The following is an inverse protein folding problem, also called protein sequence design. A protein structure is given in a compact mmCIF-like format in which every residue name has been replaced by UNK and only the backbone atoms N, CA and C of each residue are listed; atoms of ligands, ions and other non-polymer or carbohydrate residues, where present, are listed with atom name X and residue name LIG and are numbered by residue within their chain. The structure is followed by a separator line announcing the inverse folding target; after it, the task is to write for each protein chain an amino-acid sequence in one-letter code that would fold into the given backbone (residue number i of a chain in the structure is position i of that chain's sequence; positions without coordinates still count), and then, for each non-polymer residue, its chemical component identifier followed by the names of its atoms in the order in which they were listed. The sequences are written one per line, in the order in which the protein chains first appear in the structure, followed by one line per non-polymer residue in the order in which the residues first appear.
data_IF_070804488192
#
_entry.id   IF_070804488192
#
_cell.length_a   1.000
_cell.length_b   1.000
_cell.length_c   1.000
_cell.angle_alpha   90.00
_cell.angle_beta   90.00
_cell.angle_gamma   90.00
#
_symmetry.space_group_name_H-M   'P 1'
#
loop_
_entity.id
_entity.type
_entity.pdbx_description
1 polymer ?
#
# COMPACT_ATOMS: atom_id res chain seq x y z
N UNK A 1 15.80 62.19 11.51
CA UNK A 1 14.93 61.38 11.34
C UNK A 1 15.21 60.32 10.03
N UNK A 2 15.84 59.27 9.55
CA UNK A 2 15.36 58.36 8.49
C UNK A 2 13.98 58.01 8.57
N UNK A 3 13.57 57.93 7.54
CA UNK A 3 12.27 57.64 7.22
C UNK A 3 12.73 55.78 7.10
N UNK A 4 12.23 55.11 8.23
CA UNK A 4 12.15 53.64 7.90
C UNK A 4 10.84 53.61 6.84
N UNK A 5 11.43 53.23 5.83
CA UNK A 5 10.37 53.09 4.54
C UNK A 5 9.56 51.78 4.87
N UNK A 6 8.50 51.82 4.99
CA UNK A 6 7.59 50.57 5.61
C UNK A 6 6.98 49.63 4.13
N UNK A 7 7.86 48.75 4.13
CA UNK A 7 7.72 48.47 2.67
C UNK A 7 6.37 47.20 3.14
N UNK A 8 5.28 47.17 2.63
CA UNK A 8 4.45 45.99 2.79
C UNK A 8 4.59 45.39 1.54
N UNK A 9 4.14 43.64 1.42
CA UNK A 9 3.86 42.61 0.75
C UNK A 9 3.48 43.26 -0.23
N UNK A 10 2.55 44.11 -0.79
CA UNK A 10 1.99 44.46 -1.95
C UNK A 10 2.72 45.54 -2.78
N UNK A 11 3.99 45.75 -2.33
CA UNK A 11 5.07 46.48 -2.93
C UNK A 11 6.04 45.85 -3.99
N UNK A 12 6.44 44.47 -3.39
CA UNK A 12 6.91 43.33 -4.16
C UNK A 12 6.00 42.98 -5.48
N UNK A 13 6.88 42.94 -6.82
CA UNK A 13 6.44 42.36 -7.88
C UNK A 13 5.48 41.06 -7.63
N UNK A 14 4.28 40.59 -8.25
CA UNK A 14 3.68 39.52 -8.01
C UNK A 14 4.04 37.86 -8.20
N UNK A 15 5.32 37.88 -9.10
CA UNK A 15 6.18 36.78 -8.80
C UNK A 15 6.80 36.44 -7.51
N UNK A 16 7.84 37.64 -7.07
CA UNK A 16 8.02 37.59 -5.81
C UNK A 16 7.11 37.47 -5.00
N UNK A 17 5.76 37.93 -4.51
CA UNK A 17 4.77 37.38 -3.63
C UNK A 17 3.93 36.48 -4.29
N UNK A 18 4.02 35.59 -5.35
CA UNK A 18 3.81 34.08 -5.09
C UNK A 18 4.73 33.14 -4.77
N UNK A 19 6.31 33.59 -5.23
CA UNK A 19 6.82 33.14 -4.83
C UNK A 19 6.98 32.49 -3.07
N UNK A 20 6.49 33.86 -1.99
CA UNK A 20 6.40 33.74 -0.96
C UNK A 20 5.53 32.86 -0.14
N UNK A 21 4.28 33.06 -1.30
CA UNK A 21 3.06 32.02 -0.87
C UNK A 21 3.56 31.07 -0.85
N UNK A 22 4.28 30.52 -2.10
CA UNK A 22 4.09 29.07 -2.53
C UNK A 22 5.06 28.23 -0.77
N UNK A 23 5.93 28.63 -0.11
CA UNK A 23 5.62 28.32 0.74
C UNK A 23 5.02 28.23 2.04
N UNK A 24 3.48 28.97 2.06
CA UNK A 24 2.56 28.63 2.95
C UNK A 24 1.53 27.11 2.69
N UNK A 25 1.44 26.34 3.77
CA UNK A 25 0.23 25.66 3.81
C UNK A 25 -0.91 26.12 3.23
N UNK A 26 -1.64 25.36 2.70
CA UNK A 26 -3.05 25.79 1.67
C UNK A 26 -4.14 26.05 3.10
N UNK A 27 -3.77 25.83 4.18
CA UNK A 27 -5.06 26.59 4.99
C UNK A 27 -4.40 28.01 5.57
N UNK A 28 -3.29 28.98 5.29
CA UNK A 28 -2.53 29.76 5.46
C UNK A 28 -2.92 30.84 3.93
N UNK A 29 -2.58 30.15 2.94
CA UNK A 29 -2.78 30.51 1.91
C UNK A 29 -4.37 31.10 1.91
N UNK A 30 -5.42 30.18 2.02
CA UNK A 30 -6.68 30.29 2.10
C UNK A 30 -7.37 32.03 3.23
N UNK A 31 -6.57 31.39 4.23
CA UNK A 31 -6.64 32.86 4.84
C UNK A 31 -6.07 34.22 4.59
N UNK A 32 -4.80 34.08 4.01
CA UNK A 32 -4.14 35.29 3.03
C UNK A 32 -5.25 35.42 1.80
N UNK A 33 -6.11 34.79 1.19
CA UNK A 33 -6.97 35.19 -0.06
C UNK A 33 -8.01 35.77 0.42
N UNK A 34 -8.41 36.25 2.08
CA UNK A 34 -9.61 36.52 2.35
C UNK A 34 -9.26 37.84 2.98
N UNK A 35 -8.02 37.86 2.86
CA UNK A 35 -7.50 39.52 3.25
C UNK A 35 -7.86 40.57 2.93
N UNK A 36 -7.75 40.21 1.18
CA UNK A 36 -8.15 41.79 0.40
C UNK A 36 -8.48 40.69 -1.24
N UNK A 37 -8.96 41.23 -2.26
CA UNK A 37 -9.31 41.27 -3.21
C UNK A 37 -8.45 40.55 -3.77
N UNK A 38 -7.15 42.06 -3.94
CA UNK A 38 -5.96 41.54 -4.47
C UNK A 38 -5.39 40.35 -4.06
N UNK A 39 -5.23 39.76 -2.82
CA UNK A 39 -4.78 38.79 -2.35
C UNK A 39 -5.25 37.05 -2.87
N UNK A 40 -6.87 37.56 -3.03
CA UNK A 40 -8.16 36.07 -3.81
C UNK A 40 -6.79 36.17 -4.98
N UNK A 41 -7.26 36.96 -5.98
CA UNK A 41 -6.48 37.14 -7.21
C UNK A 41 -5.74 36.65 -7.56
N UNK A 42 -4.51 36.49 -6.53
CA UNK A 42 -3.02 36.25 -6.53
C UNK A 42 -2.82 35.02 -6.15
N UNK A 43 -3.45 34.27 -4.97
CA UNK A 43 -3.99 33.20 -4.41
C UNK A 43 -5.09 31.90 -5.33
N UNK A 44 -5.70 32.72 -7.04
CA UNK A 44 -6.51 31.99 -8.01
C UNK A 44 -5.76 31.55 -8.96
N UNK A 45 -4.13 31.64 -8.92
CA UNK A 45 -3.69 31.94 -10.33
C UNK A 45 -2.73 29.86 -9.91
N UNK A 46 -3.84 29.12 -10.93
CA UNK A 46 -3.49 27.62 -10.38
C UNK A 46 -1.57 27.44 -11.30
N UNK A 47 -1.39 27.71 -12.30
CA UNK A 47 -0.03 27.28 -12.87
C UNK A 47 1.40 28.44 -12.11
N UNK A 48 0.78 29.45 -11.49
CA UNK A 48 2.15 30.15 -11.01
C UNK A 48 2.21 29.93 -9.30
N UNK A 49 0.95 29.47 -8.39
CA UNK A 49 0.94 29.20 -7.21
C UNK A 49 1.11 27.88 -6.94
N UNK A 50 0.21 27.22 -7.35
CA UNK A 50 -0.71 25.74 -7.29
C UNK A 50 0.89 24.40 -7.68
N UNK A 51 1.27 24.79 -8.83
CA UNK A 51 2.44 24.39 -9.55
C UNK A 51 3.77 24.31 -9.21
N UNK A 52 4.43 25.44 -8.53
CA UNK A 52 5.33 25.11 -7.86
C UNK A 52 5.52 24.68 -6.40
N UNK A 53 4.02 24.84 -5.68
CA UNK A 53 4.02 23.95 -4.44
C UNK A 53 3.79 22.11 -4.85
N UNK A 54 3.31 22.05 -5.78
CA UNK A 54 3.11 20.47 -6.14
C UNK A 54 5.19 20.01 -6.33
N UNK A 55 5.08 20.86 -7.55
CA UNK A 55 6.85 20.54 -7.95
C UNK A 55 7.86 20.56 -6.84
N UNK A 56 7.33 21.25 -5.86
CA UNK A 56 8.66 21.04 -4.10
C UNK A 56 8.22 20.05 -3.44
N UNK A 57 7.06 19.64 -3.62
CA UNK A 57 6.53 18.68 -2.60
C UNK A 57 6.53 17.03 -3.20
N UNK A 58 6.33 16.81 -4.46
CA UNK A 58 5.96 15.91 -5.34
C UNK A 58 7.12 16.02 -6.44
N UNK A 59 8.19 16.72 -7.05
CA UNK A 59 8.48 17.09 -8.37
C UNK A 59 9.68 15.85 -8.22
N UNK A 60 10.66 15.56 -7.15
CA UNK A 60 11.74 14.86 -7.04
C UNK A 60 11.00 13.13 -6.77
N UNK A 61 9.46 12.82 -6.97
CA UNK A 61 9.16 11.69 -6.36
C UNK A 61 8.26 11.11 -8.05
N UNK A 62 7.71 12.15 -8.52
CA UNK A 62 7.06 11.76 -9.67
C UNK A 62 6.65 13.39 -10.67
N UNK A 63 6.45 12.63 -11.91
CA UNK A 63 5.91 14.29 -12.60
C UNK A 63 4.88 14.56 -12.64
N UNK A 64 5.10 15.80 -11.99
CA UNK A 64 4.12 16.88 -11.57
C UNK A 64 3.14 17.34 -13.19
N UNK A 65 3.75 17.46 -14.41
CA UNK A 65 2.97 18.01 -15.59
C UNK A 65 2.46 16.93 -15.93
N UNK A 66 2.58 15.47 -15.72
CA UNK A 66 1.60 14.63 -16.70
C UNK A 66 0.97 13.45 -15.90
N UNK A 67 0.12 14.13 -14.64
CA UNK A 67 -0.51 13.80 -14.13
C UNK A 67 -2.07 14.44 -15.14
N UNK A 68 -2.57 13.22 -15.63
CA UNK A 68 -4.04 13.54 -16.19
C UNK A 68 -4.25 13.99 -17.60
N UNK A 69 -3.26 13.51 -18.05
CA UNK A 69 -2.82 14.18 -19.51
C UNK A 69 -2.72 15.31 -19.32
N UNK A 70 -1.59 16.09 -18.55
CA UNK A 70 -1.48 17.49 -18.21
C UNK A 70 -2.55 18.25 -18.36
N UNK A 71 -4.11 17.88 -18.20
CA UNK A 71 -5.85 18.73 -18.27
C UNK A 71 -5.79 19.35 -17.11
N UNK A 72 -5.27 18.35 -16.02
CA UNK A 72 -5.57 18.88 -14.61
C UNK A 72 -5.43 20.13 -14.08
N UNK A 73 -6.15 20.71 -13.04
CA UNK A 73 -5.56 21.76 -12.24
C UNK A 73 -4.62 20.81 -10.85
N UNK A 74 -3.42 22.14 -11.09
CA UNK A 74 -2.38 21.88 -10.21
C UNK A 74 -3.22 21.84 -8.43
N UNK A 75 -4.15 22.83 -8.09
CA UNK A 75 -4.82 22.95 -6.92
C UNK A 75 -5.65 21.70 -6.42
N UNK A 76 -6.31 20.91 -7.67
CA UNK A 76 -6.71 19.54 -7.55
C UNK A 76 -5.81 18.47 -7.25
N UNK A 77 -4.56 18.24 -8.20
CA UNK A 77 -3.48 17.44 -8.14
C UNK A 77 -2.91 17.96 -6.66
N UNK A 78 -2.41 18.62 -6.41
CA UNK A 78 -2.12 19.16 -4.60
C UNK A 78 -2.93 18.01 -3.47
N UNK A 79 -4.50 18.87 -3.64
CA UNK A 79 -5.23 18.12 -2.78
C UNK A 79 -5.26 16.39 -2.72
N UNK A 80 -5.23 15.64 -4.02
CA UNK A 80 -4.74 14.61 -4.14
C UNK A 80 -3.76 13.85 -3.91
N UNK A 81 -2.77 14.76 -3.76
CA UNK A 81 -0.96 14.06 -3.57
C UNK A 81 -1.15 14.36 -2.36
N UNK A 82 -1.67 15.10 -1.76
CA UNK A 82 -1.62 15.12 -0.23
C UNK A 82 -2.41 14.35 0.61
N UNK A 83 -3.75 13.67 0.08
CA UNK A 83 -4.27 12.80 0.26
C UNK A 83 -3.41 11.52 0.69
N UNK A 84 -3.30 11.28 -0.60
CA UNK A 84 -1.88 10.14 -1.19
C UNK A 84 -0.64 10.16 -0.50
N UNK A 85 -0.10 10.91 -0.62
CA UNK A 85 1.11 10.85 0.67
C UNK A 85 1.18 10.17 1.44
N UNK A 86 0.46 9.83 2.69
CA UNK A 86 -0.48 8.76 3.34
C UNK A 86 -0.48 6.93 3.15
N UNK A 87 -0.81 7.01 1.77
CA UNK A 87 -0.29 5.81 1.44
C UNK A 87 0.64 5.29 0.81
N UNK A 88 1.75 5.87 0.69
CA UNK A 88 3.29 5.48 0.24
C UNK A 88 4.17 4.74 1.68
N UNK A 89 3.96 3.90 1.12
CA UNK A 89 5.02 2.89 2.33
C UNK A 89 4.74 1.23 2.17
N UNK A 90 4.55 0.51 3.21
CA UNK A 90 4.47 -0.49 3.23
C UNK A 90 3.10 -0.23 3.95
N UNK A 91 2.11 -1.88 3.73
CA UNK A 91 0.59 -2.16 4.04
C UNK A 91 0.55 -3.45 4.29
N UNK A 92 0.02 -3.98 5.50
CA UNK A 92 -0.10 -5.38 6.21
C UNK A 92 -2.09 -5.81 5.85
N UNK A 93 -1.83 -6.93 4.98
CA UNK A 93 -3.56 -7.39 4.82
C UNK A 93 -4.21 -7.45 6.41
N UNK A 94 -5.42 -7.21 6.74
CA UNK A 94 -6.13 -7.16 7.99
C UNK A 94 -7.11 -7.85 7.92
N UNK A 95 -7.87 -9.26 8.66
CA UNK A 95 -8.63 -10.25 8.20
C UNK A 95 -8.23 -11.66 8.21
N UNK A 96 -9.26 -12.71 8.68
CA UNK A 96 -9.31 -13.58 8.30
C UNK A 96 -8.49 -14.11 6.38
N UNK A 97 -7.80 -15.09 6.56
CA UNK A 97 -7.89 -15.50 4.97
C UNK A 97 -8.79 -16.37 4.77
N UNK A 98 -9.49 -15.83 3.65
CA UNK A 98 -10.44 -16.67 3.14
C UNK A 98 -9.59 -17.78 2.52
N UNK A 99 -10.10 -18.94 2.50
CA UNK A 99 -10.06 -20.21 2.64
C UNK A 99 -8.92 -20.68 0.94
N UNK A 100 -9.17 -19.56 -0.18
CA UNK A 100 -8.49 -19.14 -1.54
C UNK A 100 -8.00 -18.07 -1.56
N UNK A 101 -7.21 -17.33 -0.45
CA UNK A 101 -6.42 -16.11 -1.08
C UNK A 101 -5.25 -16.40 -1.04
N UNK A 102 -5.06 -16.18 -2.42
CA UNK A 102 -3.33 -16.67 -2.79
C UNK A 102 -2.78 -15.09 -2.86
N UNK A 103 -3.36 -13.57 -2.40
CA UNK A 103 -2.60 -12.41 -2.34
C UNK A 103 -1.89 -12.00 -1.26
N UNK A 104 -0.70 -11.75 -1.24
CA UNK A 104 0.50 -12.14 -0.09
C UNK A 104 -0.15 -10.92 0.43
N UNK A 105 0.36 -10.97 1.57
CA UNK A 105 -0.10 -10.18 3.08
C UNK A 105 1.00 -8.94 3.17
N UNK A 106 1.38 -8.80 2.53
CA UNK A 106 2.13 -7.35 2.40
C UNK A 106 2.14 -6.99 0.79
N UNK A 107 1.89 -5.09 1.25
CA UNK A 107 1.73 -4.21 -0.23
C UNK A 107 2.60 -3.17 -0.62
N UNK A 108 3.25 -3.15 -0.80
CA UNK A 108 4.24 -1.62 -1.02
C UNK A 108 3.78 -0.88 -2.22
N UNK A 109 3.43 0.51 -1.49
CA UNK A 109 3.11 1.67 -2.50
C UNK A 109 3.89 2.78 -2.58
N UNK A 110 3.86 3.12 -4.27
CA UNK A 110 5.14 4.03 -4.48
C UNK A 110 4.58 4.61 -5.87
N UNK A 111 5.23 5.92 -5.48
CA UNK A 111 5.29 6.85 -6.47
C UNK A 111 5.58 6.40 -7.95
N UNK A 112 4.88 6.32 -9.04
CA UNK A 112 5.16 6.32 -10.18
C UNK A 112 5.34 7.61 -11.12
N UNK A 113 5.80 7.39 -12.66
CA UNK A 113 5.68 9.03 -13.05
C UNK A 113 4.36 9.73 -12.77
N UNK A 114 3.31 9.31 -12.81
CA UNK A 114 1.91 9.91 -13.17
C UNK A 114 0.59 9.06 -12.45
N UNK A 115 1.35 8.28 -11.04
CA UNK A 115 -0.03 7.53 -10.65
C UNK A 115 1.18 7.09 -9.60
N UNK A 116 0.41 6.29 -8.73
CA UNK A 116 0.47 5.65 -7.82
C UNK A 116 0.52 3.90 -7.87
N UNK A 117 1.45 3.50 -7.96
CA UNK A 117 1.58 1.70 -7.74
C UNK A 117 1.64 1.50 -6.56
N UNK A 118 0.83 0.20 -6.83
CA UNK A 118 0.98 -0.82 -5.11
C UNK A 118 1.31 -2.21 -5.93
N UNK A 119 2.56 -2.54 -5.21
CA UNK A 119 2.95 -3.79 -5.64
C UNK A 119 2.70 -4.99 -4.28
N UNK A 120 2.56 -6.06 -4.78
CA UNK A 120 2.09 -7.42 -4.02
C UNK A 120 4.06 -7.69 -3.68
N UNK A 121 4.18 -7.97 -2.22
CA UNK A 121 5.61 -8.53 -1.97
C UNK A 121 5.63 -9.73 -1.51
N UNK A 122 6.21 -10.50 -2.03
CA UNK A 122 6.40 -12.05 -1.90
C UNK A 122 7.88 -12.91 -1.17
N UNK A 123 8.31 -13.85 -0.86
CA UNK A 123 9.45 -14.09 -0.50
C UNK A 123 9.96 -14.77 -1.93
N UNK A 124 10.86 -14.99 -2.54
CA UNK A 124 11.45 -15.58 -3.72
C UNK A 124 11.37 -17.48 -3.01
N UNK A 125 11.03 -18.08 -4.23
CA UNK A 125 11.28 -19.27 -3.91
C UNK A 125 12.33 -20.12 -3.92
N UNK A 126 13.33 -19.40 -4.76
CA UNK A 126 14.54 -19.80 -5.10
C UNK A 126 15.52 -19.85 -4.18
N UNK A 127 15.71 -20.79 -3.08
CA UNK A 127 16.70 -20.40 -2.37
C UNK A 127 16.60 -19.25 -2.03
N UNK A 128 16.88 -17.85 -2.57
CA UNK A 128 17.55 -16.46 -2.30
C UNK A 128 17.21 -15.75 -1.32
N UNK A 129 17.54 -14.61 -0.95
CA UNK A 129 17.35 -13.54 0.16
C UNK A 129 16.57 -12.58 -1.02
N UNK A 130 15.83 -13.06 -2.24
CA UNK A 130 15.30 -11.82 -2.78
C UNK A 130 14.09 -12.19 -2.43
N UNK A 131 13.20 -10.52 -2.42
CA UNK A 131 11.81 -10.03 -2.72
C UNK A 131 11.48 -9.96 -3.85
N UNK A 132 10.61 -11.08 -4.01
CA UNK A 132 9.46 -10.32 -5.43
C UNK A 132 8.59 -9.19 -5.35
N UNK A 133 8.62 -8.17 -6.35
CA UNK A 133 7.76 -7.31 -6.58
C UNK A 133 6.33 -7.79 -7.40
N UNK A 134 5.50 -8.02 -7.41
CA UNK A 134 4.60 -7.70 -8.46
C UNK A 134 3.24 -6.75 -8.87
N UNK A 135 2.82 -6.47 -9.35
CA UNK A 135 1.92 -5.48 -9.87
C UNK A 135 0.25 -5.94 -9.10
N UNK A 136 -0.22 -4.62 -8.28
CA UNK A 136 -1.37 -5.05 -7.69
C UNK A 136 -2.02 -3.84 -8.03
N UNK A 137 -1.96 -2.77 -7.39
CA UNK A 137 -2.87 -1.68 -7.25
C UNK A 137 -2.23 -0.63 -8.62
N UNK A 138 -2.76 0.12 -9.31
CA UNK A 138 -2.94 1.11 -9.98
C UNK A 138 -3.77 2.39 -9.90
N UNK A 139 -3.50 3.56 -9.24
CA UNK A 139 -4.07 4.94 -9.17
C UNK A 139 -3.40 6.17 -9.72
N UNK A 140 -4.49 6.59 -10.40
CA UNK A 140 -4.13 8.20 -11.27
C UNK A 140 -5.60 8.73 -11.31
N UNK A 141 -5.25 9.71 -11.91
CA UNK A 141 -6.22 10.84 -12.15
C UNK A 141 -6.47 10.65 -13.62
N UNK A 142 -7.77 10.34 -14.05
CA UNK A 142 -8.53 10.78 -15.28
C UNK A 142 -7.99 12.54 -16.14
N UNK A 143 -8.41 12.95 -17.38
CA UNK A 143 -8.11 14.20 -17.85
C UNK A 143 -9.34 14.92 -17.30
N UNK A 144 -10.31 14.78 -16.89
CA UNK A 144 -11.21 15.23 -16.41
C UNK A 144 -11.22 15.56 -14.91
N UNK A 145 -10.09 14.85 -14.06
CA UNK A 145 -9.82 15.54 -12.93
C UNK A 145 -10.29 14.21 -12.11
N UNK A 146 -10.89 13.49 -12.72
CA UNK A 146 -11.77 11.62 -11.88
C UNK A 146 -10.65 10.78 -10.93
N UNK A 147 -10.86 10.75 -9.99
CA UNK A 147 -10.03 9.27 -9.51
C UNK A 147 -10.32 7.95 -10.64
N UNK A 148 -8.93 7.33 -11.08
CA UNK A 148 -9.19 5.76 -11.70
C UNK A 148 -8.42 4.74 -11.18
N UNK A 149 -8.70 3.85 -10.53
CA UNK A 149 -8.21 2.75 -9.66
C UNK A 149 -8.67 1.98 -10.58
N UNK A 150 -7.03 1.07 -10.87
CA UNK A 150 -7.64 -0.29 -11.20
C UNK A 150 -6.72 -1.71 -10.54
N UNK A 151 -7.34 -2.85 -9.85
CA UNK A 151 -6.72 -3.60 -9.40
C UNK A 151 -6.37 -4.89 -10.37
N UNK A 152 -5.43 -5.00 -10.33
CA UNK A 152 -5.10 -6.60 -11.01
C UNK A 152 -5.29 -8.05 -10.08
N UNK A 153 -6.63 -8.10 -11.00
CA UNK A 153 -6.80 -10.20 -10.85
C UNK A 153 -5.57 -10.80 -11.14
N UNK A 154 -5.52 -12.05 -10.56
CA UNK A 154 -4.41 -12.87 -10.07
C UNK A 154 -4.39 -13.53 -11.71
N UNK A 155 -3.55 -12.94 -12.83
CA UNK A 155 -3.11 -13.06 -13.64
C UNK A 155 -1.77 -12.94 -14.88
N UNK A 156 -1.89 -13.22 -15.94
CA UNK A 156 -0.12 -13.11 -16.82
C UNK A 156 0.48 -12.11 -16.34
N UNK A 157 0.21 -10.99 -16.43
CA UNK A 157 0.97 -9.92 -16.34
C UNK A 157 1.88 -9.77 -14.90
N UNK A 158 3.41 -10.13 -15.19
CA UNK A 158 4.27 -9.74 -14.74
C UNK A 158 5.18 -8.77 -14.63
N UNK A 159 4.98 -7.76 -15.35
CA UNK A 159 6.13 -6.20 -15.63
C UNK A 159 4.68 -5.79 -15.73
N UNK A 160 5.27 -4.51 -14.65
CA UNK A 160 4.94 -3.02 -14.32
C UNK A 160 4.59 -2.54 -15.78
N UNK A 161 5.09 -2.18 -16.99
CA UNK A 161 4.98 -1.91 -18.02
C UNK A 161 4.22 -1.90 -18.65
N UNK A 162 3.72 -3.57 -18.81
CA UNK A 162 2.61 -3.84 -19.01
C UNK A 162 1.17 -3.80 -18.59
N UNK A 163 1.24 -3.59 -17.38
CA UNK A 163 0.37 -3.06 -16.69
C UNK A 163 -0.09 -1.55 -16.45
N UNK A 164 0.80 -1.05 -16.78
CA UNK A 164 0.99 0.40 -16.81
C UNK A 164 0.19 0.72 -18.07
N UNK A 165 0.48 0.35 -19.50
CA UNK A 165 -0.12 0.55 -20.78
C UNK A 165 -1.48 -0.58 -20.72
N UNK A 166 -1.98 -1.78 -19.98
CA UNK A 166 -3.07 -1.90 -20.09
C UNK A 166 -3.92 -1.29 -18.81
N UNK A 167 -3.87 -0.47 -18.02
CA UNK A 167 -4.43 0.48 -17.53
C UNK A 167 -4.83 2.18 -17.98
N UNK A 168 -3.76 2.28 -19.06
CA UNK A 168 -3.75 3.39 -20.02
C UNK A 168 -4.54 3.42 -21.07
N UNK A 169 -4.38 2.09 -21.56
CA UNK A 169 -5.37 1.45 -23.29
C UNK A 169 -6.65 1.16 -22.97
N UNK A 170 -7.02 0.77 -21.49
CA UNK A 170 -8.00 0.39 -21.01
C UNK A 170 -8.80 -0.59 -21.29
N UNK A 171 -7.18 -1.40 -21.31
CA UNK A 171 -7.81 -3.43 -21.30
C UNK A 171 -8.35 -3.84 -20.32
N UNK A 172 -9.32 -4.00 -20.07
CA UNK A 172 -10.37 -4.14 -18.90
C UNK A 172 -10.33 -5.85 -18.61
N UNK A 173 -10.28 -6.47 -19.97
CA UNK A 173 -10.33 -8.12 -19.65
C UNK A 173 -10.19 -8.51 -18.20
N UNK A 174 -8.86 -8.09 -17.91
CA UNK A 174 -7.74 -8.70 -16.80
C UNK A 174 -7.51 -7.81 -15.45
N UNK A 175 -8.54 -6.65 -15.33
CA UNK A 175 -8.65 -5.65 -14.94
C UNK A 175 -9.91 -5.21 -14.09
N UNK A 176 -9.96 -5.06 -13.00
CA UNK A 176 -11.04 -4.87 -11.93
C UNK A 176 -11.18 -3.14 -11.56
N UNK A 177 -11.73 -2.41 -12.20
CA UNK A 177 -11.61 -1.22 -11.07
C UNK A 177 -12.42 -0.80 -9.88
N UNK A 178 -11.36 -0.05 -8.94
CA UNK A 178 -11.58 -0.35 -7.78
C UNK A 178 -12.17 1.07 -7.15
N UNK A 179 -12.69 0.95 -5.83
CA UNK A 179 -12.54 2.17 -4.69
C UNK A 179 -11.01 1.87 -3.54
N UNK A 180 -10.62 3.41 -3.27
CA UNK A 180 -9.47 3.36 -2.39
C UNK A 180 -10.07 4.00 -1.18
N UNK A 181 -10.87 3.39 0.35
CA UNK A 181 -11.62 4.20 0.81
C UNK A 181 -10.53 4.42 2.01
N UNK A 182 -9.98 5.37 2.77
CA UNK A 182 -9.49 6.00 3.79
C UNK A 182 -10.20 5.73 5.20
N UNK A 183 -10.09 4.27 5.82
CA UNK A 183 -10.70 4.43 7.17
C UNK A 183 -10.35 5.08 8.25
N UNK A 184 -9.63 6.06 8.52
CA UNK A 184 -8.72 7.09 9.02
C UNK A 184 -7.46 6.84 8.96
N UNK A 185 -5.87 7.20 9.27
CA UNK A 185 -5.15 7.56 9.01
C UNK A 185 -4.25 6.00 8.75
N UNK A 186 -4.66 5.28 9.09
CA UNK A 186 -3.49 3.99 9.22
C UNK A 186 -4.24 2.60 8.96
N UNK A 187 -5.24 2.85 7.79
CA UNK A 187 -6.34 1.58 7.58
C UNK A 187 -6.75 2.29 6.30
N UNK A 188 -6.80 1.02 5.32
CA UNK A 188 -7.35 1.14 3.82
C UNK A 188 -8.13 0.25 3.41
N UNK A 189 -9.63 0.44 2.88
CA UNK A 189 -10.46 -0.75 2.30
C UNK A 189 -10.30 -0.21 1.04
N UNK A 190 -10.01 -1.22 -0.10
CA UNK A 190 -9.93 -1.65 -1.09
C UNK A 190 -11.60 -2.50 -1.73
N UNK A 191 -12.24 -1.60 -2.17
CA UNK A 191 -13.88 -2.57 -2.72
C UNK A 191 -13.89 -2.26 -4.53
N UNK A 192 -14.27 -3.32 -4.79
CA UNK A 192 -14.83 -2.89 -6.57
C UNK A 192 -15.43 -1.87 -6.63
N UNK A 193 -15.03 -0.99 -7.53
CA UNK A 193 -16.17 0.07 -8.01
C UNK A 193 -17.49 -0.08 -9.08
N UNK A 194 -18.73 -0.31 -8.54
CA UNK A 194 -19.55 -1.34 -9.37
C UNK A 194 -20.58 -0.14 -10.16
N UNK A 195 -20.15 1.52 -10.39
CA UNK A 195 -20.65 2.06 -11.21
C UNK A 195 -19.65 1.93 -12.57
N UNK A 196 -18.73 2.03 -12.35
CA UNK A 196 -17.93 1.82 -14.47
C UNK A 196 -18.18 0.28 -14.30
N UNK A 197 -19.05 -0.80 -14.14
CA UNK A 197 -19.37 -1.45 -14.76
C UNK A 197 -20.40 -1.30 -15.43
N UNK A 198 -21.64 -0.93 -15.37
CA UNK A 198 -22.05 0.15 -16.08
C UNK A 198 -21.98 1.01 -17.34
N UNK A 199 -20.83 1.20 -17.21
CA UNK A 199 -20.69 2.56 -18.27
C UNK A 199 -19.79 1.81 -19.57
N UNK A 200 -18.99 0.95 -19.07
CA UNK A 200 -18.20 0.00 -19.77
C UNK A 200 -19.53 -0.69 -21.22
N UNK A 201 -20.23 -1.40 -20.26
CA UNK A 201 -21.11 -1.81 -21.48
C UNK A 201 -22.48 -1.31 -21.91
N UNK A 202 -22.88 -0.58 -21.44
CA UNK A 202 -23.43 0.66 -21.86
C UNK A 202 -22.52 1.49 -23.43
N UNK A 203 -21.46 1.39 -23.73
CA UNK A 203 -21.00 1.97 -24.63
C UNK A 203 -20.62 0.53 -25.81
N UNK A 204 -20.49 -0.90 -25.12
CA UNK A 204 -20.04 -1.24 -26.05
C UNK A 204 -21.77 -2.33 -27.08
N UNK A 205 -23.03 -1.49 -26.57
CA UNK A 205 -24.21 -1.77 -27.13
C UNK A 205 -24.48 -1.36 -28.50
N UNK A 206 -23.50 0.04 -28.47
CA UNK A 206 -23.95 1.42 -29.52
C UNK A 206 -23.31 0.94 -30.83
N UNK A 207 -22.34 0.09 -31.21
CA UNK A 207 -21.66 0.29 -31.99
C UNK A 207 -21.61 -1.39 -33.18
N UNK A 208 -23.29 -1.41 -33.07
CA UNK A 208 -23.29 -2.20 -34.28
C UNK A 208 -24.90 -2.18 -34.78
N UNK A 209 -25.26 -1.64 -35.72
CA UNK A 209 -25.81 -1.79 -36.51
C UNK A 209 -25.66 -0.75 -37.62
N UNK A 210 -25.02 -0.85 -39.01
CA UNK A 210 -25.29 -0.15 -39.79
C UNK A 210 -26.63 -0.34 -40.54
N UNK A 211 -27.44 0.79 -41.00
CA UNK A 211 -28.71 0.29 -42.19
C UNK A 211 -29.52 0.15 -41.28
N UNK A 212 -31.21 1.35 -40.68
CA UNK A 212 -32.02 1.87 -42.00
C UNK A 212 -32.41 3.16 -41.52
N UNK A 213 -32.52 4.39 -42.16
CA UNK A 213 -32.77 5.69 -42.63
C UNK A 213 -34.05 5.27 -42.63
N UNK A 214 -34.97 6.00 -41.35
CA UNK A 214 -36.02 6.67 -41.41
C UNK A 214 -36.03 7.67 -40.75
N UNK A 215 -36.10 8.57 -41.70
CA UNK A 215 -36.38 10.50 -41.24
C UNK A 215 -37.48 10.93 -40.79
N UNK A 216 -37.92 10.98 -39.98
CA UNK A 216 -38.91 12.00 -39.53
C UNK A 216 -38.63 13.32 -38.80
N UNK A 217 -38.17 14.32 -39.64
CA UNK A 217 -37.98 15.85 -38.90
C UNK A 217 -39.58 16.17 -38.23
N UNK A 218 -39.52 17.03 -37.38
CA UNK A 218 -40.45 17.99 -36.71
C UNK A 218 -39.83 18.54 -35.02
N UNK A 219 -39.64 19.48 -35.00
CA UNK A 219 -39.77 20.98 -35.42
C UNK A 219 -39.87 21.96 -33.80
N UNK A 220 -38.85 22.71 -34.34
CA UNK A 220 -38.97 23.79 -32.93
C UNK A 220 -38.96 23.60 -31.52
N UNK A 221 -37.78 24.63 -31.12
CA UNK A 221 -37.19 25.58 -30.50
C UNK A 221 -37.79 24.77 -28.63
N UNK A 222 -36.60 25.39 -28.11
CA UNK A 222 -36.56 26.08 -26.64
C UNK A 222 -35.66 25.79 -25.68
N UNK A 223 -35.15 27.23 -25.03
CA UNK A 223 -34.31 26.67 -23.64
C UNK A 223 -34.78 26.01 -22.46
N UNK A 224 -33.43 25.85 -21.84
CA UNK A 224 -33.82 26.11 -20.84
C UNK A 224 -33.59 24.80 -19.56
N UNK A 225 -32.84 24.41 -18.45
CA UNK A 225 -33.17 24.10 -17.36
C UNK A 225 -32.43 22.55 -17.28
N UNK A 226 -31.49 21.98 -16.18
CA UNK A 226 -30.94 21.23 -16.36
C UNK A 226 -31.93 20.29 -15.35
N UNK A 227 -32.28 18.71 -14.48
CA UNK A 227 -31.98 18.43 -13.64
C UNK A 227 -33.66 17.98 -13.45
N UNK A 228 -34.01 16.80 -14.18
CA UNK A 228 -34.66 15.43 -13.84
C UNK A 228 -34.90 14.31 -14.85
N UNK A 229 -33.79 13.91 -15.35
CA UNK A 229 -33.26 12.55 -16.34
C UNK A 229 -33.72 11.65 -15.57
N UNK A 230 -33.13 11.00 -13.82
CA UNK A 230 -33.56 9.80 -13.11
C UNK A 230 -34.87 9.76 -12.80
N UNK A 231 -35.50 10.47 -12.29
CA UNK A 231 -36.96 10.20 -11.40
C UNK A 231 -37.95 9.97 -12.68
N UNK A 232 -37.89 10.07 -14.08
CA UNK A 232 -38.55 9.96 -15.27
C UNK A 232 -38.54 8.37 -15.91
N UNK A 233 -37.22 7.63 -15.39
CA UNK A 233 -37.07 6.47 -16.03
C UNK A 233 -37.68 5.59 -15.04
N UNK A 234 -37.57 6.03 -13.55
CA UNK A 234 -38.03 4.75 -12.86
C UNK A 234 -39.64 4.88 -12.99
N UNK A 235 -39.73 6.07 -13.01
CA UNK A 235 -41.91 6.27 -13.60
C UNK A 235 -42.15 5.35 -14.37
N UNK A 236 -41.44 5.66 -15.82
CA UNK A 236 -41.54 4.90 -16.90
C UNK A 236 -41.61 3.42 -16.52
N UNK A 237 -40.61 2.83 -16.01
CA UNK A 237 -40.40 1.35 -15.65
C UNK A 237 -41.21 0.92 -14.87
N UNK A 238 -41.45 1.41 -13.83
CA UNK A 238 -42.87 0.93 -13.16
C UNK A 238 -43.80 0.95 -13.94
N UNK A 239 -44.68 1.84 -14.66
CA UNK A 239 -45.81 1.61 -15.36
C UNK A 239 -45.62 0.69 -16.31
N UNK A 240 -44.71 0.49 -17.31
CA UNK A 240 -44.74 -0.58 -18.42
C UNK A 240 -44.89 -1.96 -17.93
N UNK A 241 -44.50 -2.37 -16.79
CA UNK A 241 -44.42 -3.94 -15.83
C UNK A 241 -46.32 -3.82 -15.77
N UNK A 242 -47.14 -3.50 -16.81
CA UNK A 242 -48.25 -3.79 -16.53
C UNK A 242 -48.90 -4.07 -17.87
N UNK A 243 -48.09 -4.79 -19.05
CA UNK A 243 -49.08 -5.10 -20.23
C UNK A 243 -48.21 -6.20 -21.44
N UNK A 244 -47.78 -7.16 -20.62
CA UNK A 244 -48.22 -8.53 -21.32
C UNK A 244 -47.93 -9.70 -21.23
N UNK A 245 -48.86 -10.60 -21.04
CA UNK A 245 -48.58 -12.43 -20.38
C UNK A 245 -47.95 -13.15 -21.96
N UNK A 246 -46.28 -12.69 -21.66
CA UNK A 246 -45.43 -13.76 -22.78
C UNK A 246 -44.15 -13.55 -22.75
N UNK A 247 -43.31 -12.30 -22.24
CA UNK A 247 -41.77 -11.89 -22.10
C UNK A 247 -40.89 -12.64 -20.66
N UNK A 248 -41.78 -13.12 -19.99
CA UNK A 248 -40.78 -13.14 -18.60
C UNK A 248 -40.16 -14.01 -18.23
N UNK A 249 -40.04 -15.38 -19.23
CA UNK A 249 -38.93 -16.52 -19.41
C UNK A 249 -38.07 -16.22 -19.71
N UNK A 250 -37.67 -15.50 -20.51
CA UNK A 250 -36.46 -14.52 -21.42
C UNK A 250 -36.20 -13.74 -21.12
N UNK A 251 -36.63 -12.37 -20.07
CA UNK A 251 -36.33 -11.71 -19.37
C UNK A 251 -35.36 -12.09 -17.84
N UNK A 252 -36.63 -13.25 -17.45
CA UNK A 252 -36.01 -13.85 -15.89
C UNK A 252 -34.53 -14.48 -16.18
N UNK A 253 -34.72 -15.20 -17.55
CA UNK A 253 -32.86 -15.94 -17.43
C UNK A 253 -32.21 -15.09 -17.75
N UNK A 254 -32.25 -13.79 -18.60
CA UNK A 254 -31.17 -12.73 -18.65
C UNK A 254 -30.41 -12.38 -17.43
N UNK A 255 -31.32 -11.90 -16.70
CA UNK A 255 -31.08 -11.40 -15.03
C UNK A 255 -30.38 -12.31 -14.45
N UNK A 256 -31.09 -13.73 -14.74
CA UNK A 256 -30.20 -14.82 -13.91
C UNK A 256 -28.73 -15.74 -14.54
N UNK A 257 -28.39 -14.85 -15.94
CA UNK A 257 -27.40 -15.36 -16.65
C UNK A 257 -26.22 -13.90 -15.94
N UNK A 258 -27.22 -13.01 -15.89
CA UNK A 258 -26.67 -11.43 -15.49
C UNK A 258 -25.88 -11.74 -14.41
N UNK A 259 -26.92 -12.70 -13.27
CA UNK A 259 -26.63 -12.86 -11.87
C UNK A 259 -25.79 -13.47 -11.61
N UNK A 260 -25.60 -14.73 -12.77
CA UNK A 260 -24.83 -16.02 -12.96
C UNK A 260 -22.99 -15.27 -12.91
N UNK A 261 -23.44 -14.29 -14.14
CA UNK A 261 -22.08 -13.33 -14.48
C UNK A 261 -21.81 -12.38 -13.50
N UNK A 262 -22.35 -11.95 -12.91
CA UNK A 262 -22.36 -10.99 -11.67
C UNK A 262 -21.71 -11.96 -10.52
N UNK A 263 -22.15 -13.25 -10.10
CA UNK A 263 -21.53 -14.18 -9.10
C UNK A 263 -20.51 -14.52 -10.15
N UNK A 264 -19.80 -14.73 -10.87
CA UNK A 264 -18.34 -15.27 -10.92
C UNK A 264 -17.67 -13.86 -10.97
N UNK A 265 -17.91 -12.86 -10.60
CA UNK A 265 -16.38 -11.81 -10.19
C UNK A 265 -16.57 -11.48 -9.00
N UNK A 266 -16.99 -11.68 -7.77
CA UNK A 266 -17.24 -11.45 -6.85
C UNK A 266 -15.81 -11.67 -6.15
N UNK A 267 -15.19 -10.06 -6.04
CA UNK A 267 -13.88 -9.75 -5.56
C UNK A 267 -14.36 -9.58 -4.41
N UNK A 268 -14.05 -9.58 -3.05
CA UNK A 268 -14.40 -9.42 -1.78
C UNK A 268 -13.25 -8.16 -1.49
N UNK A 269 -13.93 -7.42 -0.73
CA UNK A 269 -13.48 -6.42 -0.26
C UNK A 269 -12.13 -6.54 1.08
N UNK A 270 -10.94 -5.85 0.35
CA UNK A 270 -9.75 -6.43 1.33
C UNK A 270 -9.30 -4.93 2.39
N UNK A 271 -9.19 -5.37 3.46
CA UNK A 271 -8.40 -4.41 4.22
C UNK A 271 -6.91 -4.29 4.66
N UNK A 272 -6.60 -3.24 4.38
CA UNK A 272 -4.82 -2.79 4.64
C UNK A 272 -4.80 -1.90 5.68
N UNK A 273 -3.64 -2.18 6.78
CA UNK A 273 -3.33 -1.63 8.02
C UNK A 273 -1.94 -1.32 7.50
N UNK A 274 -1.46 0.02 7.67
CA UNK A 274 -0.01 0.67 7.07
C UNK A 274 1.03 0.39 8.40
N UNK A 275 2.17 -0.02 7.99
CA UNK A 275 3.37 -0.01 8.56
C UNK A 275 4.10 0.81 8.63
N UNK A 276 3.81 1.55 9.95
CA UNK A 276 4.22 2.57 10.34
C UNK A 276 5.62 3.08 10.26
N UNK A 277 6.16 1.91 11.22
CA UNK A 277 7.63 1.95 11.71
C UNK A 277 8.90 0.88 11.00
N UNK A 278 8.55 1.07 9.71
CA UNK A 278 9.30 -0.06 8.82
C UNK A 278 10.83 -0.16 8.75
N UNK A 279 11.63 0.61 9.28
CA UNK A 279 12.94 0.90 9.74
C UNK A 279 13.49 0.90 10.66
N UNK A 280 14.37 0.36 11.06
CA UNK A 280 15.21 0.53 12.42
C UNK A 280 15.65 1.91 12.92
N UNK A 281 15.90 2.03 14.04
CA UNK A 281 16.31 3.69 14.22
C UNK A 281 17.40 3.46 15.28
N UNK A 282 17.80 4.30 15.61
CA UNK A 282 19.12 4.57 16.66
C UNK A 282 18.45 4.26 18.11
N UNK A 283 17.40 4.54 18.39
CA UNK A 283 16.60 4.82 19.43
C UNK A 283 15.92 3.50 19.56
N UNK A 284 15.61 2.58 18.69
CA UNK A 284 14.85 1.46 18.28
C UNK A 284 15.39 0.82 17.34
N UNK A 285 17.00 0.16 17.72
CA UNK A 285 17.17 -1.08 16.74
C UNK A 285 16.40 -2.06 16.06
N UNK A 286 16.06 -2.70 16.55
CA UNK A 286 15.28 -3.75 16.43
C UNK A 286 13.82 -3.68 15.62
N UNK A 287 13.52 -2.36 15.65
CA UNK A 287 12.25 -2.13 14.80
C UNK A 287 12.33 -2.15 13.55
N UNK A 288 11.30 -2.65 12.60
CA UNK A 288 11.13 -2.86 11.33
C UNK A 288 10.60 -3.99 11.02
N UNK A 289 10.97 -4.11 9.17
CA UNK A 289 10.34 -4.97 8.96
C UNK A 289 12.03 -5.49 8.13
N UNK A 290 11.60 -7.53 8.53
CA UNK A 290 13.04 -8.08 8.55
C UNK A 290 12.35 -9.36 7.59
N UNK A 291 13.60 -9.66 7.12
CA UNK A 291 13.59 -11.18 6.61
C UNK A 291 14.54 -11.86 7.06
N UNK A 292 14.56 -13.10 7.41
CA UNK A 292 14.82 -15.03 7.48
C UNK A 292 14.70 -15.61 6.65
N UNK A 293 15.65 -17.01 7.03
CA UNK A 293 15.35 -18.07 6.09
C UNK A 293 15.05 -19.05 7.67
N UNK A 294 13.93 -19.58 7.42
CA UNK A 294 13.28 -20.21 8.27
C UNK A 294 13.43 -21.66 7.77
N UNK A 295 13.61 -22.40 8.51
CA UNK A 295 14.31 -24.14 8.54
C UNK A 295 15.16 -23.99 7.30
N UNK A 296 16.23 -23.02 6.97
CA UNK A 296 17.09 -23.45 5.70
C UNK A 296 16.66 -23.14 4.44
N UNK A 297 15.34 -23.19 4.30
CA UNK A 297 14.73 -23.10 2.65
C UNK A 297 13.93 -22.28 2.64
N UNK A 298 12.83 -21.46 3.58
CA UNK A 298 12.14 -20.96 3.32
C UNK A 298 12.43 -19.11 3.74
N UNK A 299 12.21 -17.93 2.79
CA UNK A 299 12.36 -17.13 3.10
C UNK A 299 10.84 -16.52 3.79
N UNK A 300 11.08 -15.99 4.93
CA UNK A 300 9.83 -15.27 6.23
C UNK A 300 10.00 -13.98 6.18
N UNK A 301 8.88 -13.25 6.43
CA UNK A 301 8.97 -11.77 6.62
C UNK A 301 8.65 -11.58 8.05
N UNK A 302 9.64 -10.56 9.14
CA UNK A 302 8.95 -10.15 10.41
C UNK A 302 8.74 -8.80 10.28
N UNK A 303 7.61 -8.73 11.18
CA UNK A 303 7.48 -7.58 11.78
C UNK A 303 7.65 -7.74 13.24
N UNK A 304 8.59 -6.40 13.50
CA UNK A 304 9.15 -6.02 15.22
C UNK A 304 8.75 -5.02 15.12
N UNK A 305 8.24 -4.55 16.77
CA UNK A 305 7.24 -3.39 16.97
C UNK A 305 7.76 -3.43 18.57
N UNK A 306 7.95 -1.76 18.70
CA UNK A 306 8.40 -2.10 20.19
C UNK A 306 7.21 -0.75 20.78
N UNK A 307 6.90 -1.58 21.95
CA UNK A 307 5.30 -1.37 22.37
C UNK A 307 5.77 -0.96 23.59
N UNK A 308 4.43 -0.41 24.66
CA UNK A 308 4.40 0.02 25.67
C UNK A 308 4.94 -1.14 26.72
N UNK A 309 4.37 -2.61 26.67
CA UNK A 309 4.63 -3.54 26.92
C UNK A 309 6.11 -3.91 26.46
N UNK A 310 6.45 -3.73 25.97
CA UNK A 310 8.22 -4.29 25.23
C UNK A 310 8.35 -4.38 23.92
N UNK A 311 9.25 -5.25 23.32
CA UNK A 311 9.41 -5.64 22.12
C UNK A 311 8.21 -6.57 21.19
N UNK A 312 7.99 -7.12 20.45
CA UNK A 312 7.19 -8.19 19.77
C UNK A 312 7.48 -7.80 18.33
N UNK A 313 7.87 -9.64 18.26
CA UNK A 313 7.97 -9.85 16.45
C UNK A 313 7.02 -10.71 16.00
N UNK A 314 6.55 -10.51 14.91
CA UNK A 314 5.79 -11.49 14.10
C UNK A 314 5.88 -11.90 13.11
N UNK A 315 5.53 -12.90 12.42
CA UNK A 315 5.49 -13.24 10.79
C UNK A 315 4.37 -12.58 10.40
N UNK A 316 4.65 -11.79 8.95
CA UNK A 316 3.68 -10.55 8.51
C UNK A 316 2.36 -11.64 7.83
N UNK A 317 2.68 -12.68 7.35
CA UNK A 317 1.23 -13.91 7.39
C UNK A 317 0.67 -14.49 8.23
N UNK A 318 0.76 -14.25 9.50
CA UNK A 318 0.28 -14.26 10.97
C UNK A 318 -0.39 -13.18 11.00
N UNK A 319 -0.55 -12.13 10.69
CA UNK A 319 -0.92 -11.00 10.98
C UNK A 319 -2.31 -10.66 10.45
N UNK A 320 -2.73 -11.47 9.96
CA UNK A 320 -4.45 -11.31 8.90
C UNK A 320 -5.69 -11.76 10.45
N UNK A 321 -4.59 -12.77 11.65
CA UNK A 321 -5.65 -13.35 12.34
C UNK A 321 -5.20 -12.61 13.81
N UNK A 322 -5.74 -11.62 14.51
CA UNK A 322 -6.31 -11.03 15.76
C UNK A 322 -5.49 -11.81 16.98
N UNK A 323 -5.59 -13.31 16.28
CA UNK A 323 -5.06 -14.70 17.46
C UNK A 323 -3.55 -15.54 17.33
N UNK A 324 -3.25 -14.73 16.15
CA UNK A 324 -1.31 -15.39 16.07
C UNK A 324 -0.51 -15.02 17.10
N UNK A 325 -0.21 -15.96 17.98
CA UNK A 325 0.97 -15.54 18.88
C UNK A 325 2.22 -14.96 18.47
N UNK A 326 2.74 -14.08 18.84
CA UNK A 326 4.17 -13.51 18.59
C UNK A 326 4.71 -14.25 18.20
N UNK A 327 6.13 -14.13 17.58
CA UNK A 327 7.59 -15.38 17.36
C UNK A 327 7.84 -15.07 18.34
N UNK A 328 8.37 -14.05 18.97
CA UNK A 328 9.13 -13.97 20.41
C UNK A 328 8.79 -12.73 21.11
N UNK A 329 8.62 -12.13 22.40
CA UNK A 329 8.15 -10.86 22.85
C UNK A 329 9.41 -10.48 23.92
N UNK A 330 9.93 -9.73 24.60
CA UNK A 330 10.28 -9.21 25.71
C UNK A 330 9.72 -7.87 26.46
N UNK A 331 8.95 -7.92 27.55
CA UNK A 331 8.90 -6.89 28.53
C UNK A 331 10.41 -6.49 28.93
N UNK A 332 11.59 -6.86 28.97
CA UNK A 332 12.47 -6.32 29.62
C UNK A 332 13.28 -6.15 27.87
N UNK A 333 13.89 -4.61 27.97
CA UNK A 333 14.16 -3.99 26.69
C UNK A 333 16.22 -4.02 27.12
N UNK A 334 16.37 -4.69 28.48
CA UNK A 334 18.15 -4.01 28.92
C UNK A 334 18.62 -4.71 28.04
N UNK A 335 19.54 -4.61 27.39
CA UNK A 335 21.01 -4.55 26.18
C UNK A 335 21.47 -5.30 26.94
N UNK A 336 22.11 -5.96 27.62
CA UNK A 336 23.61 -6.95 27.71
C UNK A 336 24.89 -6.47 26.46
N UNK A 337 25.56 -5.61 27.08
CA UNK A 337 27.17 -5.24 26.26
C UNK A 337 28.13 -6.23 26.68
N UNK A 338 28.96 -6.21 25.23
CA UNK A 338 30.24 -6.82 25.69
C UNK A 338 31.04 -6.49 26.67
N UNK A 339 31.90 -7.24 27.56
CA UNK A 339 32.06 -8.61 27.49
C UNK A 339 31.05 -9.43 28.30
N UNK A 340 30.85 -10.46 27.03
CA UNK A 340 29.54 -11.24 27.53
C UNK A 340 30.16 -12.17 28.66
N UNK A 341 29.26 -13.36 29.34
CA UNK A 341 30.02 -14.06 29.95
C UNK A 341 30.30 -15.75 29.23
N UNK A 342 31.08 -16.74 29.24
CA UNK A 342 31.65 -17.52 28.75
C UNK A 342 30.71 -18.57 28.48
N UNK A 343 29.69 -18.74 29.21
CA UNK A 343 28.25 -19.29 28.61
C UNK A 343 27.28 -18.75 27.69
N UNK A 344 27.64 -17.17 27.55
CA UNK A 344 26.60 -16.88 26.51
C UNK A 344 27.46 -16.67 25.25
N UNK A 345 28.90 -16.04 25.06
CA UNK A 345 28.98 -16.84 23.74
C UNK A 345 29.61 -18.19 23.29
N UNK A 346 29.17 -19.41 24.58
CA UNK A 346 29.30 -20.72 24.38
C UNK A 346 28.10 -20.74 23.12
N UNK A 347 26.80 -19.88 23.85
CA UNK A 347 25.36 -20.40 23.36
C UNK A 347 25.25 -19.83 22.17
N UNK A 348 26.16 -18.66 21.72
CA UNK A 348 26.45 -18.41 20.16
C UNK A 348 26.93 -18.89 19.21
N UNK A 349 28.29 -19.14 19.76
CA UNK A 349 29.18 -19.93 19.05
C UNK A 349 28.97 -21.81 19.15
N UNK A 350 28.09 -22.35 19.68
CA UNK A 350 27.64 -23.63 19.82
C UNK A 350 26.34 -24.00 18.17
N UNK A 351 25.61 -22.91 17.86
CA UNK A 351 24.82 -22.86 17.26
C UNK A 351 24.88 -22.77 15.13
N UNK A 352 24.00 -23.53 15.23
CA UNK A 352 24.03 -22.86 13.07
C UNK A 352 23.34 -22.04 13.05
N UNK A 353 23.78 -21.02 11.94
CA UNK A 353 23.02 -19.90 11.60
C UNK A 353 22.45 -20.14 10.47
N UNK A 354 20.97 -19.58 10.64
CA UNK A 354 20.75 -19.60 8.89
C UNK A 354 20.43 -18.40 8.44
N UNK A 355 21.41 -18.76 7.65
CA UNK A 355 21.79 -17.04 7.06
C UNK A 355 20.99 -17.20 5.60
N UNK A 356 20.87 -15.85 5.08
CA UNK A 356 19.72 -16.27 3.77
C UNK A 356 21.41 -16.09 2.86
N UNK A 357 21.58 -17.21 2.07
CA UNK A 357 22.64 -16.84 1.11
C UNK A 357 22.71 -15.59 -0.14
N UNK A 358 23.22 -15.17 0.07
CA UNK A 358 23.49 -13.70 -0.86
C UNK A 358 24.20 -14.61 -2.32
N UNK A 359 23.40 -14.10 -3.41
CA UNK A 359 23.89 -14.85 -4.92
C UNK A 359 25.62 -14.44 -5.08
N UNK A 360 26.36 -15.50 -4.34
CA UNK A 360 27.77 -15.40 -5.29
C UNK A 360 27.84 -17.08 -4.93
N UNK A 361 28.19 -17.20 -6.21
CA UNK A 361 28.50 -18.87 -6.45
C UNK A 361 28.07 -20.21 -6.06
N UNK A 362 27.02 -20.15 -7.19
CA UNK A 362 27.05 -22.00 -7.29
C UNK A 362 28.19 -22.08 -8.08
N UNK A 363 28.89 -22.19 -7.59
CA UNK A 363 30.22 -23.77 -7.59
C UNK A 363 31.16 -23.14 -6.66
N UNK A 364 31.10 -23.58 -5.58
CA UNK A 364 31.83 -24.47 -4.40
C UNK A 364 31.11 -24.59 -3.54
N UNK A 365 30.83 -26.00 -2.62
CA UNK A 365 30.07 -26.44 -1.96
C UNK A 365 30.83 -26.50 -0.94
N UNK A 366 31.62 -25.31 -0.36
CA UNK A 366 32.26 -25.09 0.59
C UNK A 366 31.53 -23.93 1.61
N UNK A 367 31.23 -24.02 2.73
CA UNK A 367 30.59 -22.68 3.78
C UNK A 367 31.61 -22.01 3.47
N UNK A 368 30.98 -20.89 3.66
CA UNK A 368 32.46 -19.97 4.03
C UNK A 368 32.42 -19.63 5.16
N UNK A 369 33.91 -20.26 5.79
CA UNK A 369 34.16 -20.23 7.03
C UNK A 369 33.56 -18.98 7.93
N UNK A 370 32.53 -19.26 8.77
CA UNK A 370 32.27 -18.09 9.44
C UNK A 370 33.23 -16.67 10.36
N UNK A 371 33.63 -16.02 9.17
CA UNK A 371 33.75 -14.75 10.25
C UNK A 371 32.38 -14.74 10.75
N UNK A 372 32.85 -14.92 12.36
CA UNK A 372 31.54 -14.87 13.12
C UNK A 372 31.27 -13.23 13.37
N UNK A 373 29.95 -12.73 12.87
CA UNK A 373 29.55 -11.19 13.22
C UNK A 373 29.63 -11.05 14.54
N UNK A 374 30.83 -9.89 14.64
CA UNK A 374 30.87 -9.49 16.57
C UNK A 374 29.55 -9.66 16.75
N UNK A 375 28.75 -9.92 17.82
CA UNK A 375 28.16 -9.58 18.54
C UNK A 375 28.07 -7.94 19.29
N UNK A 376 27.63 -7.43 19.27
CA UNK A 376 27.38 -6.45 20.02
C UNK A 376 26.73 -5.91 21.38
N UNK A 377 25.50 -6.81 21.07
CA UNK A 377 24.82 -7.17 22.37
C UNK A 377 23.61 -8.00 22.68
N UNK A 378 23.42 -8.42 23.66
CA UNK A 378 22.41 -10.15 23.95
C UNK A 378 20.84 -9.21 24.59
N UNK A 379 20.06 -9.50 24.24
CA UNK A 379 18.82 -9.29 24.96
C UNK A 379 18.16 -10.89 24.88
N UNK A 380 17.22 -11.09 26.38
CA UNK A 380 16.54 -11.75 26.65
C UNK A 380 15.30 -12.00 25.94
N UNK A 381 14.80 -12.89 25.49
CA UNK A 381 13.46 -13.01 25.10
C UNK A 381 12.93 -14.36 25.77
N UNK A 382 11.47 -14.23 25.11
CA UNK A 382 10.57 -15.29 25.10
C UNK A 382 9.80 -15.78 24.19
N UNK A 383 9.47 -17.13 23.61
CA UNK A 383 8.79 -17.64 22.88
C UNK A 383 7.32 -17.01 23.24
N UNK A 384 6.10 -17.19 22.41
CA UNK A 384 4.56 -17.35 22.86
C UNK A 384 4.30 -18.78 22.62
N UNK A 385 4.82 -19.65 22.20
CA UNK A 385 4.60 -21.21 22.07
C UNK A 385 3.88 -21.74 23.87
N UNK A 386 4.98 -21.09 24.37
CA UNK A 386 4.43 -21.42 25.92
C UNK A 386 3.31 -20.45 26.45
N UNK A 387 2.09 -19.49 25.57
CA UNK A 387 0.90 -19.11 26.04
C UNK A 387 0.38 -19.95 25.33
N UNK A 388 0.42 -21.12 24.14
CA UNK A 388 -0.76 -21.92 23.68
C UNK A 388 -0.88 -23.30 24.71
N UNK A 389 0.09 -24.08 24.99
CA UNK A 389 0.63 -24.87 25.61
C UNK A 389 0.31 -25.09 27.06
N UNK A 390 -0.80 -24.19 27.57
CA UNK A 390 -1.60 -24.29 28.89
C UNK A 390 -3.07 -24.73 28.86
N UNK A 391 -3.92 -24.88 27.43
CA UNK A 391 -5.02 -25.64 27.60
C UNK A 391 -4.96 -27.14 27.21
N UNK A 392 -4.04 -27.82 26.99
CA UNK A 392 -3.60 -29.20 27.11
C UNK A 392 -3.37 -29.88 28.11
N UNK A 393 -3.69 -30.13 29.24
CA UNK A 393 -3.52 -30.64 30.18
C UNK A 393 -2.61 -31.70 30.15
N UNK A 394 -1.53 -31.53 31.43
CA UNK A 394 -0.82 -32.28 31.64
C UNK A 394 0.75 -32.36 31.78
N UNK A 395 1.60 -31.70 32.89
CA UNK A 395 3.02 -31.43 33.41
C UNK A 395 4.17 -31.57 32.41
N UNK A 396 4.54 -30.05 31.98
CA UNK A 396 5.94 -30.43 32.43
C UNK A 396 5.97 -28.85 32.85
N UNK A 397 6.85 -29.02 34.07
CA UNK A 397 7.52 -28.25 35.14
C UNK A 397 8.78 -27.93 34.91
N UNK A 398 8.64 -27.21 33.19
CA UNK A 398 9.63 -26.64 32.41
C UNK A 398 9.97 -24.91 32.07
N UNK A 399 10.01 -23.98 33.30
CA UNK A 399 10.04 -22.16 32.89
C UNK A 399 10.75 -22.37 31.54
N UNK A 400 11.85 -22.60 31.50
CA UNK A 400 13.37 -22.81 30.57
C UNK A 400 13.04 -22.90 29.45
N UNK A 401 11.26 -23.57 29.23
CA UNK A 401 11.59 -24.05 27.55
C UNK A 401 10.92 -22.87 26.53
N UNK A 402 10.29 -21.90 26.75
CA UNK A 402 10.16 -20.49 25.75
C UNK A 402 11.57 -19.54 25.72
N UNK A 403 12.40 -19.71 26.55
CA UNK A 403 13.06 -18.72 26.73
C UNK A 403 14.61 -18.93 25.46
N UNK A 404 15.11 -17.53 24.79
CA UNK A 404 15.94 -17.39 24.05
C UNK A 404 16.59 -16.17 23.98
N UNK A 405 16.97 -15.91 22.94
CA UNK A 405 18.10 -14.90 22.83
C UNK A 405 18.28 -14.04 21.66
N UNK A 406 18.13 -12.73 21.64
CA UNK A 406 18.45 -12.15 20.36
C UNK A 406 20.27 -11.51 20.69
N UNK A 407 20.37 -11.86 19.68
CA UNK A 407 22.14 -11.12 19.12
C UNK A 407 22.17 -10.37 18.11
N UNK A 408 22.54 -9.03 18.53
CA UNK A 408 22.48 -8.00 18.20
C UNK A 408 23.67 -7.21 17.23
N UNK A 409 24.09 -7.54 15.86
CA UNK A 409 25.64 -7.52 15.49
C UNK A 409 25.80 -5.90 15.35
N UNK A 410 27.24 -5.84 15.00
CA UNK A 410 27.87 -4.62 14.77
C UNK A 410 27.44 -3.33 13.41
N UNK A 411 26.95 -4.60 12.63
CA UNK A 411 26.08 -4.27 11.15
C UNK A 411 24.93 -3.63 11.34
N UNK A 412 24.12 -3.69 12.69
CA UNK A 412 22.65 -3.33 12.73
C UNK A 412 21.90 -4.36 12.21
N UNK A 413 22.11 -5.59 11.75
CA UNK A 413 21.22 -6.76 12.04
C UNK A 413 21.47 -7.47 13.32
N UNK A 414 20.57 -8.36 13.25
CA UNK A 414 20.21 -8.96 14.42
C UNK A 414 19.67 -11.15 14.16
N UNK A 415 19.94 -11.92 14.90
CA UNK A 415 19.98 -13.15 15.02
C UNK A 415 19.12 -13.28 16.24
N UNK A 416 17.77 -14.22 15.89
CA UNK A 416 16.81 -14.93 17.16
C UNK A 416 17.11 -16.20 17.31
N UNK A 417 16.95 -16.87 18.55
CA UNK A 417 17.07 -18.37 18.80
C UNK A 417 16.19 -18.35 20.29
N UNK A 418 15.95 -19.72 20.38
CA UNK A 418 15.35 -20.39 21.80
C UNK A 418 16.57 -21.29 22.22
N UNK A 419 16.20 -21.95 23.36
CA UNK A 419 16.82 -22.68 24.52
C UNK A 419 17.08 -24.12 23.63
N UNK A 420 15.04 -24.54 23.23
CA UNK A 420 15.17 -25.91 22.54
C UNK A 420 15.56 -26.19 21.09
N UNK A 421 16.31 -24.57 20.23
CA UNK A 421 16.30 -24.86 19.08
C UNK A 421 18.33 -24.47 18.96
N UNK A 422 18.69 -25.74 18.29
CA UNK A 422 20.49 -25.96 18.13
C UNK A 422 20.81 -24.61 16.89
N UNK A 423 19.50 -23.58 17.02
CA UNK A 423 19.92 -22.42 15.56
C UNK A 423 19.78 -21.25 15.92
N UNK A 424 20.24 -20.47 15.23
CA UNK A 424 19.59 -18.76 15.60
C UNK A 424 19.23 -18.79 13.68
N UNK A 425 18.21 -18.16 13.62
CA UNK A 425 18.15 -17.04 12.83
C UNK A 425 18.03 -15.66 12.50
N UNK A 426 19.00 -15.62 11.74
CA UNK A 426 19.92 -14.12 11.42
C UNK A 426 18.72 -13.68 10.47
N UNK A 427 18.33 -11.95 10.86
CA UNK A 427 17.58 -11.49 10.32
C UNK A 427 17.99 -10.09 9.57
N UNK A 428 17.80 -10.06 8.46
CA UNK A 428 18.12 -9.02 7.65
C UNK A 428 17.61 -7.91 7.61
N UNK A 429 17.29 -6.50 7.35
CA UNK A 429 16.31 -5.26 6.82
C UNK A 429 15.77 -5.90 5.53
N UNK A 430 14.27 -5.70 5.53
CA UNK A 430 14.12 -5.54 4.38
C UNK A 430 13.60 -4.15 3.73
N UNK A 431 14.02 -2.93 4.78
CA UNK A 431 13.79 -1.67 4.14
C UNK A 431 14.73 -0.91 4.53
N UNK A 432 15.19 -0.41 3.27
CA UNK A 432 16.30 1.28 3.67
C UNK A 432 15.54 2.47 2.99
N UNK A 433 15.89 3.40 4.05
CA UNK A 433 15.45 4.93 3.27
C UNK A 433 13.76 4.76 2.71
N UNK A 434 13.27 3.84 2.94
CA UNK A 434 11.65 3.41 2.57
C UNK A 434 11.98 2.72 1.02
N UNK A 435 12.67 2.58 0.63
CA UNK A 435 13.21 1.27 -0.60
C UNK A 435 13.37 -0.06 0.09
N UNK A 436 12.79 -1.28 -0.82
CA UNK A 436 12.24 -2.39 -0.45
C UNK A 436 13.53 -2.83 -0.93
N UNK A 437 15.18 -3.54 0.17
CA UNK A 437 16.20 -4.00 -0.57
C UNK A 437 16.13 -5.48 -1.27
N UNK A 438 16.92 -5.85 -1.98
CA UNK A 438 17.11 -7.51 -3.10
C UNK A 438 15.66 -7.71 -3.44
N UNK A 439 15.29 -6.24 -3.94
CA UNK A 439 13.64 -6.35 -5.11
C UNK A 439 14.55 -6.26 -6.11
N UNK A 440 13.08 -7.78 -6.96
CA UNK A 440 13.39 -8.36 -7.90
C UNK A 440 12.21 -8.20 -8.71
#
# INVERSE_FOLDING_TARGET
MVDVDSFSLTDFPEDIQISILSFLSPKQIASFACTSKRSVSLCSSDDKLWYPMCERRWGSKTQIKNWGDGKIGYKLLYKTLDEWENLIGFWRRSGEPTVNSSSPPLIHFEWGPSFVAASRVCPSQNCTCNVLKSPFLWMSLSSDGEIVNFLKLDGEIKSWDDFVKCCQFGLVEDLVSVNVNFVGACHVLVEENYANYYQVHGKHLSQRSPNTVIQYSRGDDSKGSSGECLVTEMYYTQLANRISPGGDRAWRRQRRRERERLGKRRWEPEHFVKIVNCSPTPARPLQGLWKGTSDGINLVFYLVTYDVGGIICRRVGDLSSCSAAPVFWTSNTTLMESPFSPEEEYLYDSRIHYRSLAEADHIHRHCPSAENEVVSHIMYINSSYDLVIRDSAGSSTNPRQGEGRIWHYHDGTFGFGFFWDNFIIDLNPMVQDGCLLDAL
#
